data_IF_670268360864
#
_entry.id   IF_670268360864
#
_cell.length_a   1.000
_cell.length_b   1.000
_cell.length_c   1.000
_cell.angle_alpha   90.00
_cell.angle_beta   90.00
_cell.angle_gamma   90.00
#
_symmetry.space_group_name_H-M   'P 1'
#
loop_
_entity.id
_entity.type
_entity.pdbx_description
1 polymer ?
#
# COMPACT_ATOMS: atom_id res chain seq x y z
N UNK A 1 -12.75 23.61 9.16
CA UNK A 1 -11.72 23.23 7.69
C UNK A 1 -12.65 23.79 6.54
N UNK A 2 -11.83 23.50 5.40
CA UNK A 2 -12.82 24.43 4.35
C UNK A 2 -14.24 23.55 4.00
N UNK A 3 -14.15 22.66 4.22
CA UNK A 3 -15.81 22.12 3.40
C UNK A 3 -16.96 22.30 4.59
N UNK A 4 -16.66 23.80 4.85
CA UNK A 4 -17.62 23.85 5.95
C UNK A 4 -18.18 23.12 6.90
N UNK A 5 -20.00 23.00 7.45
CA UNK A 5 -20.22 22.10 8.48
C UNK A 5 -20.79 20.89 7.24
N UNK A 6 -20.88 19.76 7.98
CA UNK A 6 -20.83 18.21 7.20
C UNK A 6 -22.60 17.81 7.98
N UNK A 7 -23.61 18.33 8.29
CA UNK A 7 -24.39 18.54 8.82
C UNK A 7 -24.95 17.83 7.62
N UNK A 8 -26.41 16.87 7.22
CA UNK A 8 -27.09 16.24 6.21
C UNK A 8 -26.33 16.38 4.97
N UNK A 9 -24.89 16.23 5.04
CA UNK A 9 -24.12 15.74 3.95
C UNK A 9 -23.57 14.27 3.58
N UNK A 10 -23.56 13.92 2.09
CA UNK A 10 -23.07 12.63 2.15
C UNK A 10 -21.59 12.86 2.11
N UNK A 11 -20.46 12.40 3.20
CA UNK A 11 -19.61 12.17 3.86
C UNK A 11 -18.67 10.43 2.85
N UNK A 12 -18.19 11.14 1.89
CA UNK A 12 -17.68 9.67 0.98
C UNK A 12 -16.18 10.01 1.95
N UNK A 13 -15.82 8.23 2.72
CA UNK A 13 -14.62 7.90 3.00
C UNK A 13 -13.84 7.19 1.91
N UNK A 14 -13.20 7.89 1.34
CA UNK A 14 -11.99 7.17 0.55
C UNK A 14 -10.84 6.82 0.79
N UNK A 15 -10.23 7.14 1.95
CA UNK A 15 -8.82 6.59 2.51
C UNK A 15 -8.81 5.71 2.88
N UNK A 16 -7.61 4.68 3.22
CA UNK A 16 -6.89 3.40 3.51
C UNK A 16 -5.93 4.03 4.95
N UNK A 17 -6.31 3.30 6.10
CA UNK A 17 -4.97 3.34 6.79
C UNK A 17 -4.44 1.93 7.13
N UNK A 18 -3.30 2.28 7.64
CA UNK A 18 -2.55 0.69 8.24
C UNK A 18 -2.32 1.12 9.71
N UNK A 19 -2.51 -0.02 10.18
CA UNK A 19 -2.11 -0.30 12.01
C UNK A 19 -2.79 1.16 12.52
N UNK A 20 -2.44 1.70 13.65
CA UNK A 20 -2.97 2.58 14.57
C UNK A 20 -3.43 3.38 14.26
N UNK A 21 -3.19 4.23 12.86
CA UNK A 21 -3.90 5.39 12.64
C UNK A 21 -4.98 5.25 11.33
N UNK A 22 -5.09 3.85 11.23
CA UNK A 22 -6.16 3.67 10.16
C UNK A 22 -7.81 4.28 11.07
N UNK A 23 -7.93 5.10 10.32
CA UNK A 23 -9.42 5.86 10.31
C UNK A 23 -10.41 4.73 9.87
N UNK A 24 -11.37 3.64 10.47
CA UNK A 24 -12.66 3.33 10.05
C UNK A 24 -13.59 4.25 10.06
N UNK A 25 -14.49 3.32 8.79
CA UNK A 25 -15.79 4.09 8.88
C UNK A 25 -16.81 4.43 9.80
N UNK A 26 -16.71 3.28 10.74
CA UNK A 26 -17.53 3.25 11.98
C UNK A 26 -16.78 4.73 13.05
N UNK A 27 -15.32 4.76 12.90
CA UNK A 27 -14.73 6.35 13.69
C UNK A 27 -14.91 7.11 13.34
N UNK A 28 -14.55 7.27 11.72
CA UNK A 28 -16.02 8.16 11.27
C UNK A 28 -17.13 9.17 10.68
N UNK A 29 -18.20 7.88 11.20
CA UNK A 29 -19.38 8.34 11.48
C UNK A 29 -19.75 8.57 12.83
N UNK A 30 -19.00 8.08 13.93
CA UNK A 30 -18.60 8.86 15.30
C UNK A 30 -18.34 10.25 15.78
N UNK A 31 -17.32 10.50 14.58
CA UNK A 31 -16.59 11.74 14.27
C UNK A 31 -17.05 13.02 13.96
N UNK A 32 -18.57 12.45 13.11
CA UNK A 32 -19.52 13.41 12.26
C UNK A 32 -20.70 12.60 12.16
N UNK A 33 -21.58 13.00 13.67
CA UNK A 33 -22.55 12.16 13.82
C UNK A 33 -24.16 12.98 12.84
N UNK A 34 -23.97 14.00 12.39
CA UNK A 34 -24.86 14.94 11.59
C UNK A 34 -24.60 14.27 9.89
N UNK A 35 -23.46 13.31 9.45
CA UNK A 35 -23.31 13.42 8.25
C UNK A 35 -23.62 11.85 7.90
N UNK A 36 -24.09 11.60 6.47
CA UNK A 36 -24.42 10.61 6.25
C UNK A 36 -23.08 9.83 5.43
N UNK A 37 -22.68 8.75 6.11
CA UNK A 37 -21.51 8.33 6.11
C UNK A 37 -21.20 7.42 5.07
N UNK A 38 -20.48 7.41 3.71
CA UNK A 38 -20.52 6.15 2.75
C UNK A 38 -19.05 6.09 2.91
N UNK A 39 -18.20 4.82 2.57
CA UNK A 39 -16.76 4.10 2.11
C UNK A 39 -16.96 3.84 0.91
N UNK A 40 -16.15 4.66 -0.14
CA UNK A 40 -16.23 4.42 -1.31
C UNK A 40 -14.52 4.55 -2.29
N UNK A 41 -14.21 4.07 -3.17
CA UNK A 41 -13.41 4.94 -3.94
C UNK A 41 -11.65 4.71 -3.24
N UNK A 42 -11.95 3.56 -2.42
CA UNK A 42 -10.66 3.06 -1.55
C UNK A 42 -10.40 1.58 -2.03
N UNK A 43 -11.12 1.61 -3.11
CA UNK A 43 -10.15 -0.45 -3.33
C UNK A 43 -9.96 -0.07 -4.70
N UNK A 44 -9.45 0.77 -5.18
CA UNK A 44 -8.74 0.43 -6.98
C UNK A 44 -7.65 1.81 -6.71
N UNK A 45 -6.62 1.69 -7.39
CA UNK A 45 -5.57 2.47 -7.71
C UNK A 45 -5.82 3.49 -8.28
N UNK A 46 -5.49 4.55 -7.78
CA UNK A 46 -5.68 5.76 -8.73
C UNK A 46 -5.57 5.53 -10.42
N UNK A 47 -4.26 4.93 -11.10
CA UNK A 47 -4.31 4.98 -12.01
C UNK A 47 -5.68 3.60 -12.77
N UNK A 48 -6.32 3.34 -12.49
CA UNK A 48 -7.36 2.52 -12.89
C UNK A 48 -8.62 3.31 -13.12
N UNK A 49 -8.84 4.07 -11.79
CA UNK A 49 -9.96 5.42 -11.67
C UNK A 49 -9.85 5.87 -13.09
N UNK A 50 -8.54 6.50 -13.23
CA UNK A 50 -8.43 7.43 -14.15
C UNK A 50 -8.20 6.91 -15.73
N UNK A 51 -7.50 5.28 -15.72
CA UNK A 51 -7.09 5.19 -17.10
C UNK A 51 -8.40 3.62 -17.62
N UNK A 52 -9.04 3.11 -16.49
CA UNK A 52 -10.27 2.09 -17.30
C UNK A 52 -11.46 2.25 -16.48
N UNK A 53 -11.68 4.11 -16.87
CA UNK A 53 -13.05 4.49 -16.47
C UNK A 53 -13.76 4.01 -17.64
N UNK A 54 -15.10 3.84 -17.81
CA UNK A 54 -15.79 3.40 -18.59
C UNK A 54 -15.39 2.26 -19.88
N UNK A 55 -14.38 1.56 -19.11
CA UNK A 55 -14.00 0.29 -20.28
C UNK A 55 -15.47 -0.88 -20.05
N UNK A 56 -15.54 -2.09 -21.24
CA UNK A 56 -16.16 -2.83 -21.22
C UNK A 56 -15.37 -4.24 -21.13
N UNK A 57 -15.83 -5.20 -19.94
CA UNK A 57 -17.12 -5.00 -19.00
C UNK A 57 -16.38 -4.13 -18.10
N UNK A 58 -16.99 -2.87 -17.12
CA UNK A 58 -16.74 -2.03 -16.34
C UNK A 58 -16.17 -2.65 -15.32
N UNK A 59 -15.41 -2.37 -14.50
CA UNK A 59 -14.77 -2.65 -13.39
C UNK A 59 -15.83 -2.45 -12.00
N UNK A 60 -15.76 -3.05 -11.11
CA UNK A 60 -16.52 -2.59 -9.79
C UNK A 60 -16.40 -1.99 -9.29
N UNK A 61 -16.83 -1.10 -8.47
CA UNK A 61 -16.41 -0.34 -6.97
C UNK A 61 -16.78 -0.21 -6.15
N UNK A 62 -16.55 -0.71 -5.31
CA UNK A 62 -17.54 -0.79 -4.12
C UNK A 62 -17.94 -0.01 -3.22
N UNK A 63 -18.85 -0.15 -2.49
CA UNK A 63 -19.64 0.84 -1.44
C UNK A 63 -20.05 0.32 -0.29
N UNK A 64 -20.36 1.21 1.20
CA UNK A 64 -20.34 0.74 2.07
C UNK A 64 -21.27 1.68 2.99
N UNK A 65 -22.35 1.66 3.79
CA UNK A 65 -22.71 2.44 4.81
C UNK A 65 -23.92 2.06 5.28
N UNK A 66 -24.46 2.62 6.15
CA UNK A 66 -26.11 2.34 6.86
C UNK A 66 -26.65 3.41 6.03
N UNK A 67 -26.64 4.56 5.62
CA UNK A 67 -27.57 5.14 4.82
C UNK A 67 -27.95 4.87 3.43
N UNK A 68 -29.29 4.31 3.50
CA UNK A 68 -29.64 3.89 1.84
C UNK A 68 -29.27 4.87 1.15
N UNK A 69 -29.69 6.24 0.96
CA UNK A 69 -30.47 7.88 0.37
C UNK A 69 -28.68 8.08 0.13
N UNK A 70 -28.08 7.93 0.83
CA UNK A 70 -26.21 8.13 0.96
C UNK A 70 -25.66 7.59 0.23
N UNK A 71 -25.73 6.20 0.13
CA UNK A 71 -25.89 4.91 -0.57
C UNK A 71 -26.07 5.17 -2.10
N UNK A 72 -27.20 4.69 -2.46
CA UNK A 72 -27.84 5.65 -3.52
C UNK A 72 -27.09 6.61 -4.48
N UNK A 73 -26.72 7.79 -3.89
CA UNK A 73 -26.43 8.80 -4.39
C UNK A 73 -24.79 8.50 -4.38
N UNK A 74 -24.13 8.10 -3.83
CA UNK A 74 -22.33 7.47 -4.00
C UNK A 74 -22.54 6.09 -5.32
N UNK A 75 -23.57 5.39 -5.32
CA UNK A 75 -23.42 4.84 -6.63
C UNK A 75 -24.11 4.92 -7.56
N UNK A 76 -25.12 6.11 -7.57
CA UNK A 76 -24.54 7.03 -8.99
C UNK A 76 -23.49 7.71 -9.25
N UNK A 77 -22.86 8.04 -8.47
CA UNK A 77 -21.32 8.70 -8.64
C UNK A 77 -20.50 8.03 -9.22
N UNK A 78 -20.48 6.76 -8.89
CA UNK A 78 -19.79 5.36 -9.38
C UNK A 78 -19.86 5.02 -10.93
N UNK A 79 -21.44 4.89 -10.49
CA UNK A 79 -21.56 4.63 -12.09
C UNK A 79 -21.85 6.03 -13.30
N UNK A 80 -21.87 7.10 -12.98
CA UNK A 80 -21.44 8.04 -13.88
C UNK A 80 -19.74 8.41 -13.99
N UNK A 81 -18.82 7.63 -12.88
CA UNK A 81 -17.57 8.06 -13.21
C UNK A 81 -17.14 6.38 -14.44
N UNK A 82 -17.99 5.89 -14.84
CA UNK A 82 -17.40 4.75 -15.87
C UNK A 82 -17.30 3.41 -14.81
N UNK A 83 -17.67 3.03 -13.99
CA UNK A 83 -17.47 2.30 -13.04
C UNK A 83 -19.04 1.23 -12.19
N UNK A 84 -18.86 -0.21 -12.15
CA UNK A 84 -20.72 -0.52 -11.98
C UNK A 84 -20.24 -0.41 -9.95
N UNK A 85 -21.55 0.34 -9.53
CA UNK A 85 -21.45 0.28 -7.89
C UNK A 85 -21.21 -1.38 -7.57
N UNK A 86 -20.74 -1.69 -6.29
CA UNK A 86 -21.45 -3.21 -5.73
C UNK A 86 -21.78 -2.64 -4.20
N UNK A 87 -22.80 -2.52 -3.93
CA UNK A 87 -22.95 -2.28 -2.44
C UNK A 87 -22.66 -2.97 -1.30
N UNK A 88 -21.89 -3.79 -0.48
CA UNK A 88 -21.31 -4.89 0.27
C UNK A 88 -21.55 -4.89 1.76
N UNK A 89 -22.93 -4.00 1.93
CA UNK A 89 -23.69 -3.26 3.07
C UNK A 89 -23.47 -2.56 4.06
N UNK A 90 -23.44 -2.43 5.39
CA UNK A 90 -23.44 -1.53 6.23
C UNK A 90 -22.16 -0.72 6.28
N UNK A 91 -21.96 0.19 7.77
CA UNK A 91 -20.80 0.26 8.23
C UNK A 91 -19.41 -0.74 8.82
N UNK A 92 -20.30 -2.00 9.35
CA UNK A 92 -19.73 -3.01 9.79
C UNK A 92 -18.84 -4.03 8.71
N UNK A 93 -19.74 -4.07 7.68
CA UNK A 93 -18.98 -4.63 6.29
C UNK A 93 -17.70 -4.02 5.30
N UNK A 94 -17.86 -2.60 5.61
CA UNK A 94 -16.57 -1.74 5.52
C UNK A 94 -14.78 -2.02 5.19
N UNK A 95 -14.93 -3.28 6.52
CA UNK A 95 -13.95 -3.79 6.82
C UNK A 95 -13.22 -4.93 5.67
N UNK A 96 -14.14 -5.01 4.75
CA UNK A 96 -14.06 -5.87 3.44
C UNK A 96 -13.32 -4.96 2.18
N UNK A 97 -13.33 -3.71 2.45
CA UNK A 97 -12.76 -3.11 1.71
C UNK A 97 -10.95 -2.16 1.69
N UNK A 98 -10.77 -2.47 3.21
CA UNK A 98 -9.55 -2.30 3.66
C UNK A 98 -8.47 -3.31 3.31
N UNK A 99 -7.12 -2.43 3.07
CA UNK A 99 -6.33 -3.45 2.42
C UNK A 99 -6.16 -5.05 2.98
N UNK A 100 -5.81 -5.93 2.59
CA UNK A 100 -5.69 -7.09 2.57
C UNK A 100 -6.67 -8.19 2.46
N UNK A 101 -7.88 -6.88 2.20
CA UNK A 101 -9.22 -7.80 1.73
C UNK A 101 -9.04 -8.12 0.12
N UNK A 102 -9.29 -9.69 -0.31
CA UNK A 102 -9.05 -9.80 -1.90
C UNK A 102 -9.90 -8.74 -2.79
N UNK A 103 -10.49 -8.26 -2.33
CA UNK A 103 -11.23 -6.78 -3.20
C UNK A 103 -10.59 -5.58 -2.85
N UNK A 104 -9.00 -5.53 -2.39
CA UNK A 104 -8.63 -4.65 -2.07
C UNK A 104 -7.19 -4.72 -3.13
N UNK A 105 -6.91 -2.98 -4.13
CA UNK A 105 -6.50 -3.48 -5.46
C UNK A 105 -6.34 -4.27 -6.26
N UNK A 106 -7.34 -5.15 -6.25
CA UNK A 106 -7.75 -6.02 -7.48
C UNK A 106 -8.76 -5.34 -8.07
N UNK A 107 -8.34 -5.37 -9.56
CA UNK A 107 -9.94 -4.79 -10.40
C UNK A 107 -10.59 -5.85 -11.00
N UNK A 108 -11.91 -6.13 -10.62
CA UNK A 108 -12.61 -6.95 -10.47
C UNK A 108 -14.00 -6.78 -11.47
N UNK A 109 -14.60 -7.52 -12.46
CA UNK A 109 -15.86 -7.31 -12.34
C UNK A 109 -16.81 -7.45 -11.47
N UNK A 110 -18.05 -7.21 -11.73
CA UNK A 110 -18.92 -6.96 -10.87
C UNK A 110 -19.41 -8.48 -10.08
N UNK A 111 -19.37 -9.88 -11.50
CA UNK A 111 -19.54 -11.04 -11.09
C UNK A 111 -18.87 -11.31 -10.16
N UNK A 112 -17.72 -11.03 -10.62
CA UNK A 112 -16.30 -11.21 -9.78
C UNK A 112 -16.29 -10.76 -8.21
N UNK A 113 -16.56 -9.68 -8.46
CA UNK A 113 -16.68 -9.17 -6.69
C UNK A 113 -17.30 -9.51 -5.86
N UNK A 114 -18.84 -9.75 -6.36
CA UNK A 114 -19.75 -10.73 -5.86
C UNK A 114 -19.36 -12.03 -5.40
N UNK A 115 -18.59 -12.64 -6.70
CA UNK A 115 -18.01 -13.94 -6.12
C UNK A 115 -17.54 -14.18 -4.85
N UNK A 116 -16.18 -13.06 -4.95
CA UNK A 116 -15.13 -12.90 -3.82
C UNK A 116 -16.01 -12.60 -2.23
N UNK A 117 -17.40 -11.84 -2.34
CA UNK A 117 -17.98 -11.18 -1.32
C UNK A 117 -18.48 -12.23 -0.47
N UNK A 118 -19.05 -13.02 -1.60
CA UNK A 118 -19.88 -14.39 -1.12
C UNK A 118 -18.68 -15.53 0.15
N UNK A 119 -17.26 -15.83 -0.57
CA UNK A 119 -16.42 -16.18 -0.20
C UNK A 119 -15.77 -15.81 0.91
N UNK A 120 -15.67 -14.25 1.42
CA UNK A 120 -15.07 -13.65 2.26
C UNK A 120 -16.83 -13.61 3.28
N UNK A 121 -18.14 -14.27 3.25
CA UNK A 121 -18.95 -14.37 4.09
C UNK A 121 -18.67 -16.06 4.81
N UNK A 122 -18.23 -16.64 3.66
CA UNK A 122 -17.98 -18.16 3.93
C UNK A 122 -16.61 -18.75 4.87
N UNK A 123 -16.09 -18.02 4.53
CA UNK A 123 -14.53 -18.07 5.32
C UNK A 123 -14.55 -17.24 6.63
N UNK A 124 -15.90 -16.97 7.03
CA UNK A 124 -15.48 -15.62 8.02
C UNK A 124 -14.16 -14.85 8.04
N UNK A 125 -13.90 -13.69 7.40
CA UNK A 125 -13.29 -13.01 6.90
C UNK A 125 -12.95 -12.04 8.89
N UNK A 126 -11.88 -12.50 9.15
CA UNK A 126 -12.00 -12.62 10.94
C UNK A 126 -10.90 -11.09 10.36
N UNK A 127 -11.09 -10.30 10.79
CA UNK A 127 -10.47 -8.75 10.76
C UNK A 127 -8.69 -9.26 11.19
N UNK A 128 -8.49 -9.97 10.30
CA UNK A 128 -6.93 -10.47 10.49
C UNK A 128 -5.97 -9.15 9.41
N UNK A 129 -4.91 -8.73 10.72
CA UNK A 129 -4.31 -7.22 10.13
C UNK A 129 -3.47 -7.70 8.07
N UNK A 130 -4.18 -7.36 7.31
CA UNK A 130 -3.50 -6.88 5.87
C UNK A 130 -1.77 -7.36 5.58
N UNK A 131 -1.05 -6.57 6.61
CA UNK A 131 0.25 -6.54 7.24
C UNK A 131 0.79 -8.10 7.68
N UNK A 132 -0.37 -8.55 8.94
CA UNK A 132 0.53 -9.88 9.32
C UNK A 132 0.37 -10.78 8.15
N UNK A 133 -0.96 -10.98 7.30
CA UNK A 133 -1.14 -11.85 6.62
C UNK A 133 0.44 -11.74 5.58
N UNK A 134 0.49 -10.66 5.37
CA UNK A 134 1.67 -10.49 4.08
C UNK A 134 2.86 -11.08 4.55
N UNK A 135 3.13 -10.26 5.88
CA UNK A 135 4.63 -10.54 6.68
C UNK A 135 4.86 -12.15 6.78
N UNK A 136 3.62 -13.01 7.36
CA UNK A 136 3.57 -14.34 7.56
C UNK A 136 4.11 -15.20 6.33
N UNK A 137 3.65 -14.45 4.98
CA UNK A 137 3.48 -15.26 3.54
C UNK A 137 5.04 -15.18 3.29
N UNK A 138 5.63 -13.59 3.63
CA UNK A 138 6.85 -13.63 2.81
C UNK A 138 7.86 -14.06 4.49
N UNK A 139 7.55 -14.74 5.58
CA UNK A 139 8.47 -15.25 6.34
C UNK A 139 8.32 -16.75 5.76
N UNK A 140 7.43 -17.02 4.87
CA UNK A 140 6.78 -18.76 4.65
C UNK A 140 7.96 -19.12 3.44
N UNK A 141 7.62 -17.71 2.48
CA UNK A 141 7.71 -17.96 0.92
C UNK A 141 8.88 -16.69 0.19
N UNK A 142 9.09 -15.69 1.08
CA UNK A 142 9.60 -14.89 0.45
C UNK A 142 10.90 -15.01 -0.33
N UNK A 143 11.31 -14.19 -0.68
CA UNK A 143 12.94 -13.89 -1.05
C UNK A 143 13.76 -13.69 0.12
N UNK A 144 15.29 -14.34 0.05
CA UNK A 144 16.11 -14.00 1.14
C UNK A 144 17.48 -13.27 0.73
N UNK A 145 17.15 -12.80 -1.00
CA UNK A 145 18.13 -12.05 -1.46
C UNK A 145 18.21 -10.50 -0.87
N UNK A 146 18.87 -10.20 -0.60
CA UNK A 146 19.26 -8.95 0.21
C UNK A 146 18.97 -8.09 -0.99
N UNK A 147 19.61 -7.61 -2.39
CA UNK A 147 19.79 -7.03 -3.55
C UNK A 147 18.36 -6.83 -3.78
N UNK A 148 17.53 -7.99 -3.76
CA UNK A 148 16.37 -7.64 -3.98
C UNK A 148 14.89 -6.38 -3.21
N UNK A 149 16.05 -6.65 -2.01
CA UNK A 149 15.02 -6.41 -0.43
C UNK A 149 15.45 -4.77 -0.64
N UNK A 150 16.90 -4.47 -0.85
CA UNK A 150 17.34 -2.91 -0.67
C UNK A 150 16.85 -2.27 -1.90
N UNK A 151 16.36 -3.04 -2.82
CA UNK A 151 16.13 -2.77 -4.18
C UNK A 151 14.56 -2.33 -3.74
N UNK A 152 13.43 -3.03 -3.22
CA UNK A 152 12.52 -2.91 -2.58
C UNK A 152 11.93 -1.71 -1.51
N UNK A 153 13.05 -1.29 -0.71
CA UNK A 153 13.42 -0.85 0.46
C UNK A 153 13.43 1.07 -0.39
N UNK A 154 14.35 1.21 -1.42
CA UNK A 154 14.86 2.11 -2.08
C UNK A 154 13.01 2.67 -3.06
N UNK A 155 12.68 1.79 -3.56
CA UNK A 155 11.74 1.71 -4.60
C UNK A 155 10.44 2.78 -3.44
N UNK A 156 10.51 1.92 -2.22
CA UNK A 156 9.40 2.49 -1.31
C UNK A 156 9.68 3.92 -1.29
N UNK A 157 11.05 4.22 -0.64
CA UNK A 157 11.80 5.84 -0.18
C UNK A 157 11.23 6.75 -1.66
N UNK A 158 11.03 6.62 -2.81
CA UNK A 158 11.10 7.59 -3.82
C UNK A 158 10.20 7.35 -4.04
N UNK A 159 9.04 6.53 -4.30
CA UNK A 159 7.45 6.58 -4.12
C UNK A 159 7.01 7.47 -3.46
N UNK A 160 7.47 7.31 -2.44
CA UNK A 160 6.44 8.69 -1.51
C UNK A 160 6.79 9.77 -1.81
N UNK A 161 6.00 10.47 -2.15
CA UNK A 161 5.79 11.54 -3.03
C UNK A 161 5.97 12.32 -4.87
N UNK A 162 6.01 11.28 -5.14
CA UNK A 162 6.77 11.37 -6.94
C UNK A 162 5.01 10.42 -7.34
N UNK A 163 5.27 9.75 -8.60
CA UNK A 163 4.62 9.39 -9.56
C UNK A 163 5.68 8.32 -10.05
N UNK A 164 4.97 7.07 -9.82
CA UNK A 164 5.26 5.76 -10.15
C UNK A 164 6.17 5.73 -11.43
N UNK A 165 5.21 6.34 -12.45
CA UNK A 165 5.72 6.22 -13.82
C UNK A 165 7.34 7.06 -13.84
N UNK A 166 7.38 7.77 -13.22
CA UNK A 166 8.88 8.83 -13.23
C UNK A 166 9.75 8.20 -12.19
N UNK A 167 9.33 7.55 -11.28
CA UNK A 167 10.55 6.07 -10.18
C UNK A 167 10.69 5.45 -11.58
N UNK A 168 10.00 4.66 -12.28
CA UNK A 168 10.38 3.11 -12.82
C UNK A 168 11.00 3.80 -14.29
N UNK A 169 10.83 4.64 -14.54
CA UNK A 169 11.29 5.18 -15.73
C UNK A 169 13.21 5.25 -15.72
N UNK A 170 13.54 5.96 -14.22
CA UNK A 170 14.60 6.32 -13.81
C UNK A 170 15.61 4.98 -12.99
N UNK A 171 14.62 3.90 -13.06
CA UNK A 171 14.88 2.74 -12.02
C UNK A 171 16.71 2.12 -13.02
N UNK A 172 16.29 1.97 -14.17
CA UNK A 172 17.57 1.38 -14.74
C UNK A 172 19.09 2.26 -14.62
N UNK A 173 18.85 3.22 -14.24
CA UNK A 173 19.66 4.49 -13.52
C UNK A 173 20.17 3.89 -12.41
N UNK A 174 19.06 3.84 -11.64
CA UNK A 174 19.64 3.40 -10.23
C UNK A 174 20.23 2.22 -10.03
N UNK A 175 19.78 0.94 -10.77
CA UNK A 175 20.60 -0.30 -10.64
C UNK A 175 22.09 -0.18 -11.01
N UNK A 176 22.05 0.61 -11.84
CA UNK A 176 24.05 0.63 -11.96
C UNK A 176 24.55 1.72 -11.03
N UNK A 177 23.91 2.50 -10.55
CA UNK A 177 24.60 3.47 -10.13
C UNK A 177 24.89 3.00 -8.34
N UNK A 178 23.56 2.21 -7.86
CA UNK A 178 23.77 1.33 -6.91
C UNK A 178 24.04 -0.32 -6.84
N UNK A 179 24.96 -0.43 -7.86
CA UNK A 179 25.27 -1.69 -7.72
C UNK A 179 24.86 -2.69 -7.66
N UNK A 180 23.26 -2.82 -8.64
CA UNK A 180 22.65 -4.01 -8.96
C UNK A 180 22.08 -3.95 -7.34
N UNK A 181 22.11 -2.89 -6.19
CA UNK A 181 21.33 -3.02 -5.11
C UNK A 181 22.45 -3.82 -4.13
N UNK A 182 23.45 -4.16 -4.77
CA UNK A 182 24.17 -4.98 -3.44
C UNK A 182 23.83 -4.81 -1.75
N UNK A 183 24.21 -5.19 -0.97
CA UNK A 183 23.54 -4.73 0.00
C UNK A 183 25.40 -4.10 0.51
N UNK A 184 26.30 -4.87 0.32
CA UNK A 184 27.58 -4.79 0.90
C UNK A 184 28.23 -3.63 0.21
N UNK A 185 28.19 -3.70 -1.23
CA UNK A 185 28.79 -2.60 -2.67
C UNK A 185 28.13 -0.97 -2.05
N UNK A 186 26.88 -1.30 -2.06
CA UNK A 186 25.80 -0.01 -1.92
C UNK A 186 26.20 0.58 -0.19
N UNK A 187 26.15 -0.05 1.13
CA UNK A 187 27.14 0.29 1.88
C UNK A 187 28.28 0.72 2.12
N UNK A 188 28.93 0.07 1.15
CA UNK A 188 30.82 0.50 0.92
C UNK A 188 31.02 2.18 -0.45
N UNK A 189 29.99 2.65 -0.74
CA UNK A 189 29.94 3.67 -1.41
C UNK A 189 30.38 4.93 -0.64
N UNK A 190 31.42 5.84 -1.26
CA UNK A 190 32.11 6.59 -0.78
C UNK A 190 31.83 8.04 -1.46
N UNK A 191 31.74 9.16 -1.08
CA UNK A 191 31.16 10.50 -0.82
C UNK A 191 31.26 10.72 -2.86
N UNK A 192 32.91 10.02 -3.51
CA UNK A 192 32.69 10.55 -4.81
C UNK A 192 31.88 9.57 -5.21
N UNK A 193 31.74 8.60 -5.12
CA UNK A 193 30.78 7.68 -5.84
C UNK A 193 29.49 8.41 -5.60
N UNK A 194 28.94 8.91 -4.72
CA UNK A 194 27.35 9.37 -4.34
C UNK A 194 27.25 10.52 -5.36
N UNK A 195 28.68 11.81 -4.96
CA UNK A 195 28.43 12.26 -5.93
C UNK A 195 28.44 12.16 -7.04
N UNK A 196 29.29 11.24 -7.69
CA UNK A 196 28.66 11.11 -9.15
C UNK A 196 26.92 10.54 -9.39
N UNK A 197 26.44 9.98 -8.40
CA UNK A 197 24.63 9.16 -8.51
C UNK A 197 24.27 10.90 -8.57
N UNK A 198 24.47 11.85 -7.53
CA UNK A 198 23.83 13.06 -7.66
C UNK A 198 23.85 13.83 -8.74
N UNK A 199 24.66 13.66 -9.47
CA UNK A 199 24.66 14.43 -10.84
C UNK A 199 24.52 13.52 -12.01
N UNK A 200 23.72 12.13 -11.85
CA UNK A 200 23.48 11.60 -12.89
C UNK A 200 21.93 11.93 -13.14
N UNK A 201 21.71 12.36 -14.42
CA UNK A 201 20.03 12.75 -14.85
C UNK A 201 19.17 11.62 -15.18
N UNK A 202 20.11 10.05 -14.98
CA UNK A 202 19.29 8.56 -15.14
C UNK A 202 18.28 8.25 -13.68
N UNK A 203 19.16 9.47 -12.49
CA UNK A 203 18.51 8.77 -11.28
C UNK A 203 17.57 10.08 -10.95
N UNK A 204 16.69 10.30 -10.05
CA UNK A 204 16.02 10.93 -8.92
C UNK A 204 16.77 11.52 -8.33
N UNK A 205 17.38 13.00 -8.38
CA UNK A 205 18.56 13.52 -7.59
C UNK A 205 18.00 14.40 -6.85
N UNK A 206 17.76 13.80 -5.66
CA UNK A 206 17.31 14.33 -4.31
C UNK A 206 18.14 13.51 -3.36
N UNK A 207 19.39 14.53 -3.33
CA UNK A 207 19.86 14.32 -1.92
C UNK A 207 20.14 13.31 -1.15
N UNK A 208 19.04 13.91 -0.28
CA UNK A 208 18.63 13.50 0.99
C UNK A 208 18.39 11.66 0.82
N UNK A 209 17.93 11.41 -0.25
CA UNK A 209 17.34 10.24 -0.55
C UNK A 209 18.14 8.58 -1.21
N UNK A 210 19.06 10.00 -1.60
CA UNK A 210 20.20 8.86 -2.36
C UNK A 210 21.30 8.42 -0.86
N UNK A 211 21.66 9.72 0.01
CA UNK A 211 22.63 9.22 0.77
C UNK A 211 21.79 7.79 1.27
N UNK A 212 20.50 8.07 2.30
CA UNK A 212 19.05 7.67 2.82
C UNK A 212 19.25 5.74 2.00
N UNK A 213 19.64 5.45 0.23
CA UNK A 213 20.13 4.48 0.00
C UNK A 213 21.55 3.60 0.81
N UNK A 214 22.84 4.88 0.55
CA UNK A 214 23.56 3.96 0.85
C UNK A 214 24.06 3.62 3.12
N UNK A 215 22.68 4.57 3.40
CA UNK A 215 22.43 4.10 5.26
C UNK A 215 21.54 2.84 5.09
N UNK A 216 20.30 2.66 3.90
CA UNK A 216 19.65 1.75 3.97
C UNK A 216 20.40 0.31 3.45
N UNK A 217 21.70 0.03 2.92
CA UNK A 217 22.54 -0.45 2.41
C UNK A 217 23.41 -1.54 3.67
N UNK A 218 23.59 -0.38 4.91
CA UNK A 218 24.59 -0.59 5.64
C UNK A 218 22.99 -0.97 6.51
N UNK A 219 21.92 -0.85 7.21
CA UNK A 219 21.07 -0.91 7.89
C UNK A 219 20.32 -2.61 7.36
N UNK A 220 20.70 -2.68 6.00
CA UNK A 220 20.24 -4.18 5.33
C UNK A 220 21.22 -4.98 5.54
N UNK A 221 22.51 -5.17 5.46
CA UNK A 221 23.53 -5.96 5.69
C UNK A 221 23.32 -6.56 7.08
N UNK A 222 23.37 -5.07 7.75
CA UNK A 222 23.28 -5.32 9.49
C UNK A 222 21.81 -6.40 9.66
N UNK A 223 20.84 -6.39 9.21
CA UNK A 223 19.84 -7.19 9.76
C UNK A 223 19.90 -8.28 8.69
N UNK A 224 20.74 -8.79 7.49
CA UNK A 224 20.72 -9.82 6.99
C UNK A 224 21.85 -10.34 7.75
N UNK A 225 22.59 -10.02 8.96
CA UNK A 225 23.99 -10.90 9.55
C UNK A 225 23.19 -11.20 11.05
N UNK A 226 22.61 -10.09 11.24
CA UNK A 226 21.66 -10.09 12.72
C UNK A 226 21.10 -11.63 12.85
N UNK A 227 19.90 -11.47 11.19
CA UNK A 227 18.71 -12.75 11.12
C UNK A 227 19.36 -13.84 10.67
N UNK A 228 20.27 -13.91 9.93
CA UNK A 228 20.97 -14.82 8.92
C UNK A 228 19.82 -15.05 7.83
N UNK A 229 19.32 -13.51 7.55
CA UNK A 229 18.58 -13.57 5.96
C UNK A 229 17.09 -12.53 6.59
N UNK A 230 16.71 -12.09 5.36
CA UNK A 230 15.72 -11.27 5.38
C UNK A 230 13.54 -12.47 5.83
N UNK A 231 13.78 -13.43 5.38
CA UNK A 231 12.74 -14.33 5.89
C UNK A 231 12.89 -14.55 7.38
N UNK A 232 13.84 -15.26 7.99
CA UNK A 232 14.05 -15.20 9.55
C UNK A 232 14.04 -14.19 10.08
N UNK A 233 14.30 -12.70 9.68
CA UNK A 233 14.03 -11.63 10.52
C UNK A 233 12.67 -11.77 10.58
N UNK A 234 11.82 -11.55 9.48
CA UNK A 234 10.20 -11.96 9.68
C UNK A 234 9.48 -12.56 10.23
N UNK A 235 10.50 -13.94 10.72
CA UNK A 235 9.89 -14.56 11.80
C UNK A 235 10.20 -14.74 12.73
N UNK A 236 11.39 -13.60 13.17
CA UNK A 236 11.63 -13.62 14.38
C UNK A 236 10.41 -12.54 15.11
N UNK A 237 9.55 -11.80 14.64
CA UNK A 237 8.52 -11.46 15.77
C UNK A 237 7.22 -12.25 16.06
N UNK A 238 6.97 -11.37 17.58
CA UNK A 238 6.00 -12.54 18.25
C UNK A 238 4.39 -12.39 17.31
N UNK A 239 4.29 -10.85 17.29
CA UNK A 239 3.49 -10.15 16.62
C UNK A 239 3.78 -9.51 15.10
N UNK A 240 2.84 -10.13 13.77
CA UNK A 240 3.87 -9.86 12.46
C UNK A 240 3.60 -8.35 12.34
N UNK A 241 2.54 -7.66 12.56
CA UNK A 241 2.62 -6.21 12.51
C UNK A 241 3.39 -5.61 13.42
N UNK A 242 4.55 -6.24 14.24
CA UNK A 242 5.84 -5.27 14.70
C UNK A 242 7.00 -5.31 13.91
N UNK A 243 6.82 -6.37 12.98
CA UNK A 243 8.34 -6.08 11.25
C UNK A 243 8.01 -5.20 10.73
N UNK A 244 6.64 -4.48 10.32
CA UNK A 244 6.57 -3.53 9.74
C UNK A 244 6.70 -2.02 10.59
N UNK A 245 6.78 -2.08 11.85
CA UNK A 245 7.40 -0.89 12.40
C UNK A 245 8.99 -0.88 12.48
N UNK A 246 9.32 -2.31 12.81
CA UNK A 246 11.27 -2.48 13.23
C UNK A 246 11.33 -1.66 11.40
N UNK A 247 11.29 -2.29 10.42
CA UNK A 247 11.03 -1.27 9.15
C UNK A 247 11.37 -0.32 9.13
N UNK A 248 10.39 0.08 9.60
CA UNK A 248 10.13 2.08 9.54
C UNK A 248 11.39 2.72 10.35
N UNK A 249 11.40 1.79 11.34
CA UNK A 249 12.28 2.62 12.23
C UNK A 249 14.04 2.56 11.70
N UNK A 250 14.15 1.04 11.62
CA UNK A 250 15.17 0.70 10.67
C UNK A 250 16.50 1.45 9.41
N UNK A 251 15.15 1.79 8.44
CA UNK A 251 15.27 1.83 7.17
C UNK A 251 14.79 3.74 7.32
N UNK A 252 16.22 4.69 6.69
CA UNK A 252 15.73 6.15 6.53
C UNK A 252 14.77 6.26 5.06
N UNK A 253 14.02 7.26 5.06
CA UNK A 253 13.24 7.40 5.23
C UNK A 253 12.05 6.21 4.53
N UNK A 254 11.56 5.27 5.27
CA UNK A 254 10.81 4.51 5.43
C UNK A 254 10.32 4.82 6.35
N UNK A 255 8.99 5.56 5.90
CA UNK A 255 8.15 6.04 6.89
C UNK A 255 6.99 4.52 7.42
N UNK A 256 6.14 4.20 8.30
CA UNK A 256 5.40 3.30 8.61
C UNK A 256 4.34 2.84 7.44
N UNK A 257 3.96 3.79 7.40
CA UNK A 257 3.06 3.81 5.78
C UNK A 257 3.81 2.92 4.72
N UNK A 258 5.11 3.53 4.44
CA UNK A 258 5.93 3.21 3.33
C UNK A 258 6.41 1.62 3.86
N UNK A 259 6.77 1.06 4.98
CA UNK A 259 6.85 -0.04 5.11
C UNK A 259 5.78 -1.38 4.82
N UNK A 260 4.52 -0.84 5.76
CA UNK A 260 3.26 -1.96 5.18
C UNK A 260 3.04 -1.93 3.96
N UNK A 261 3.50 -0.50 3.30
CA UNK A 261 3.12 -0.78 1.72
C UNK A 261 3.86 -1.71 1.05
N UNK A 262 5.39 -1.55 0.90
CA UNK A 262 6.29 -2.61 0.78
C UNK A 262 5.94 -4.24 0.99
N UNK A 263 5.63 -4.76 2.15
CA UNK A 263 5.39 -5.73 2.55
C UNK A 263 4.04 -6.68 1.52
N UNK A 264 3.64 -5.08 1.54
CA UNK A 264 2.03 -6.01 0.97
C UNK A 264 2.26 -5.97 -0.52
N UNK A 265 3.09 -5.25 -1.18
CA UNK A 265 3.70 -5.70 -2.52
C UNK A 265 4.36 -6.47 -3.11
N UNK A 266 5.69 -6.88 -2.05
CA UNK A 266 6.28 -7.93 -2.04
C UNK A 266 5.71 -8.94 -1.84
N UNK A 267 4.58 -9.52 -0.75
CA UNK A 267 3.45 -10.66 -0.52
C UNK A 267 3.28 -10.89 -2.36
N UNK A 268 2.32 -9.71 -3.03
CA UNK A 268 1.83 -9.60 -3.95
C UNK A 268 2.80 -10.56 -5.14
N UNK A 269 4.07 -10.04 -4.95
CA UNK A 269 5.08 -10.91 -5.76
C UNK A 269 5.01 -12.21 -6.07
N UNK A 270 4.86 -12.58 -4.88
CA UNK A 270 4.99 -14.09 -4.83
C UNK A 270 3.49 -14.93 -5.77
N UNK A 271 2.80 -14.20 -5.45
CA UNK A 271 1.76 -14.92 -6.92
C UNK A 271 1.46 -14.57 -7.89
N UNK A 272 2.60 -14.24 -8.72
CA UNK A 272 2.65 -13.97 -9.87
C UNK A 272 3.92 -15.17 -10.39
#
# INVERSE_FOLDING_TARGET
SAAGPLDGKVLIHAANGFGANAVTLAALSERFPGSRCVRAYNTLQARVLENDRHREPPYALLLSGDDEEAKRTVSGLIADSGFVPVDIGGTADSVRQDPGSPLWNNPLGEDQARAALNELRTDGHTGADPIAIAVKALADRGSDDGAWWLEEVTRAVFRAGLSWRVVEAKWPGFRADFHGFDPAAVAAMNETELARVESDPNVIRNARKLEATVFNGRAMQDLLTEHGGFRAYLSSFAEPTDAAEDLAHRFRFLGPTGASRLLLSASRSLAN
#
